data_IF_465369411323
#
_entry.id   IF_465369411323
#
_cell.length_a   1.000
_cell.length_b   1.000
_cell.length_c   1.000
_cell.angle_alpha   90.00
_cell.angle_beta   90.00
_cell.angle_gamma   90.00
#
_symmetry.space_group_name_H-M   'P 1'
#
loop_
_entity.id
_entity.type
_entity.pdbx_description
1 polymer ?
#
# COMPACT_ATOMS: atom_id res chain seq x y z
N UNK A 1 3.81 4.65 -22.61
CA UNK A 1 3.35 4.59 -21.61
C UNK A 1 1.86 4.47 -22.13
N UNK A 2 1.00 3.69 -22.52
CA UNK A 2 -0.43 3.92 -22.65
C UNK A 2 -1.18 4.09 -21.61
N UNK A 3 -2.56 4.87 -21.78
CA UNK A 3 -3.00 5.45 -20.67
C UNK A 3 -3.58 4.06 -20.12
N UNK A 4 -4.48 3.02 -20.76
CA UNK A 4 -4.56 1.82 -20.44
C UNK A 4 -4.03 1.03 -19.49
N UNK A 5 -2.63 1.53 -19.79
CA UNK A 5 -1.45 0.32 -18.58
C UNK A 5 -1.67 1.45 -17.45
N UNK A 6 -2.19 2.38 -17.42
CA UNK A 6 -2.17 2.98 -15.72
C UNK A 6 -3.53 3.61 -15.28
N UNK A 7 -4.34 3.63 -15.97
CA UNK A 7 -5.92 3.47 -15.43
C UNK A 7 -6.97 2.90 -16.42
N UNK A 8 -8.25 2.32 -15.22
CA UNK A 8 -9.13 1.79 -16.08
C UNK A 8 -10.09 2.63 -17.32
N UNK A 9 -9.66 2.59 -18.32
CA UNK A 9 -10.57 3.49 -18.80
C UNK A 9 -12.25 3.09 -19.37
N UNK A 10 -12.56 1.81 -18.95
CA UNK A 10 -13.95 1.81 -18.59
C UNK A 10 -14.82 2.32 -17.67
N UNK A 11 -14.15 2.07 -16.44
CA UNK A 11 -14.57 2.75 -15.42
C UNK A 11 -13.88 4.47 -15.05
N UNK A 12 -13.35 4.95 -16.10
CA UNK A 12 -12.95 6.50 -15.85
C UNK A 12 -13.70 7.11 -17.29
N UNK A 13 -14.14 6.31 -18.05
CA UNK A 13 -15.01 7.20 -19.05
C UNK A 13 -16.82 6.61 -18.54
N UNK A 14 -17.38 5.63 -18.25
CA UNK A 14 -18.50 5.26 -17.73
C UNK A 14 -18.34 6.24 -16.21
N UNK A 15 -17.62 6.93 -15.92
CA UNK A 15 -17.37 7.59 -14.70
C UNK A 15 -17.49 9.11 -15.10
N UNK A 16 -17.06 9.66 -16.56
CA UNK A 16 -17.34 10.59 -16.83
C UNK A 16 -18.57 11.69 -16.85
N UNK A 17 -18.63 13.21 -16.79
CA UNK A 17 -19.87 13.98 -16.68
C UNK A 17 -21.47 13.30 -17.49
N UNK A 18 -21.36 12.48 -18.58
CA UNK A 18 -22.52 11.76 -19.09
C UNK A 18 -22.79 10.50 -17.87
N UNK A 19 -22.32 10.08 -17.44
CA UNK A 19 -22.27 8.76 -16.33
C UNK A 19 -23.27 9.11 -15.01
N UNK A 20 -22.44 10.46 -14.39
CA UNK A 20 -23.64 11.42 -13.83
C UNK A 20 -24.45 12.04 -13.94
N UNK A 21 -24.20 12.55 -15.50
CA UNK A 21 -25.70 12.59 -16.26
C UNK A 21 -26.87 12.17 -15.84
N UNK A 22 -26.33 10.67 -16.38
CA UNK A 22 -27.05 9.40 -16.37
C UNK A 22 -27.81 8.87 -14.98
N UNK A 23 -26.60 8.75 -14.17
CA UNK A 23 -27.06 8.69 -12.75
C UNK A 23 -28.04 9.51 -12.31
N UNK A 24 -27.71 11.32 -12.20
CA UNK A 24 -28.83 12.18 -11.80
C UNK A 24 -30.76 12.16 -12.51
N UNK A 25 -30.66 11.44 -13.82
CA UNK A 25 -31.64 10.93 -14.69
C UNK A 25 -32.38 9.83 -14.26
N UNK A 26 -32.17 8.98 -13.31
CA UNK A 26 -32.25 7.66 -13.18
C UNK A 26 -32.99 8.06 -11.68
N UNK A 27 -32.52 9.14 -11.06
CA UNK A 27 -33.42 9.08 -10.01
C UNK A 27 -34.77 9.57 -9.53
N UNK A 28 -35.38 10.19 -10.88
CA UNK A 28 -36.58 11.09 -11.24
C UNK A 28 -37.61 10.03 -11.00
N UNK A 29 -37.60 9.04 -10.67
CA UNK A 29 -39.04 7.87 -10.45
C UNK A 29 -38.97 6.96 -9.20
N UNK A 30 -39.74 7.98 -8.09
CA UNK A 30 -40.37 7.29 -6.87
C UNK A 30 -40.50 8.31 -6.11
N UNK A 31 -42.53 8.66 -6.81
CA UNK A 31 -43.43 9.46 -5.82
C UNK A 31 -44.16 8.16 -5.07
N UNK A 32 -43.68 8.31 -3.75
CA UNK A 32 -45.34 7.85 -3.16
C UNK A 32 -45.07 8.25 -1.74
N UNK A 33 -45.85 9.73 -1.80
CA UNK A 33 -46.67 9.92 -0.64
C UNK A 33 -46.84 8.38 0.77
N UNK A 34 -46.46 8.96 2.30
CA UNK A 34 -47.00 8.96 3.35
C UNK A 34 -46.75 9.18 4.23
N UNK A 35 -47.08 10.16 4.79
CA UNK A 35 -47.78 10.54 6.05
C UNK A 35 -46.63 10.88 7.57
N UNK A 36 -46.97 11.68 8.12
CA UNK A 36 -46.17 12.03 9.49
C UNK A 36 -47.23 11.53 11.02
N UNK A 37 -45.76 11.21 11.58
CA UNK A 37 -46.31 11.11 13.16
C UNK A 37 -46.31 10.17 13.94
N UNK A 38 -45.35 10.00 15.04
CA UNK A 38 -45.62 10.05 16.04
C UNK A 38 -44.05 9.48 16.81
N UNK A 39 -44.02 10.05 17.98
CA UNK A 39 -43.52 9.67 19.31
C UNK A 39 -41.98 9.13 19.42
N UNK A 40 -40.68 9.85 19.59
CA UNK A 40 -40.11 9.97 21.10
C UNK A 40 -40.16 8.53 22.03
N UNK A 41 -39.08 7.83 22.06
CA UNK A 41 -38.60 7.82 23.47
C UNK A 41 -37.35 7.55 23.42
N UNK A 42 -37.08 8.10 24.80
CA UNK A 42 -35.57 8.57 25.51
C UNK A 42 -34.79 7.66 26.33
N UNK A 43 -33.64 6.49 26.27
CA UNK A 43 -33.36 5.98 27.30
C UNK A 43 -31.97 6.54 27.41
N UNK A 44 -31.54 7.24 28.52
CA UNK A 44 -29.66 7.38 28.26
C UNK A 44 -29.58 6.33 29.93
N UNK A 45 -28.31 5.35 29.73
CA UNK A 45 -27.48 4.95 30.77
C UNK A 45 -26.38 4.52 30.46
N UNK A 46 -25.12 4.90 30.33
CA UNK A 46 -24.23 5.08 31.40
C UNK A 46 -23.68 3.67 32.12
N UNK A 47 -22.05 3.06 31.97
CA UNK A 47 -21.22 2.72 32.34
C UNK A 47 -21.05 0.84 33.26
N UNK A 48 -20.29 0.47 32.27
CA UNK A 48 -19.14 -0.04 33.47
C UNK A 48 -18.11 -0.66 32.49
N UNK A 49 -17.00 -0.67 32.92
CA UNK A 49 -15.67 -1.09 32.38
C UNK A 49 -15.33 -2.50 32.64
N UNK A 50 -14.88 -3.27 32.17
CA UNK A 50 -13.93 -4.75 32.05
C UNK A 50 -13.63 -5.37 30.92
N UNK A 51 -12.74 -5.32 30.40
CA UNK A 51 -11.43 -5.74 30.17
C UNK A 51 -10.93 -7.01 29.69
N UNK A 52 -9.67 -7.32 29.11
CA UNK A 52 -9.59 -8.66 28.32
C UNK A 52 -9.83 -9.19 27.16
N UNK A 53 -8.83 -8.80 26.38
CA UNK A 53 -9.19 -9.29 25.14
C UNK A 53 -7.78 -10.57 24.90
N UNK A 54 -8.60 -11.61 24.83
CA UNK A 54 -7.89 -13.17 24.23
C UNK A 54 -6.99 -13.04 22.60
N UNK A 55 -5.93 -12.74 22.59
CA UNK A 55 -5.52 -12.75 21.55
C UNK A 55 -5.08 -13.98 20.66
N UNK A 56 -5.74 -14.79 19.86
CA UNK A 56 -4.80 -15.89 19.00
C UNK A 56 -3.74 -16.30 18.03
N UNK A 57 -2.82 -16.45 18.13
CA UNK A 57 -2.10 -16.69 17.24
C UNK A 57 -1.58 -18.34 16.69
N UNK A 58 -1.73 -18.32 15.46
CA UNK A 58 -1.05 -19.43 14.91
C UNK A 58 0.44 -19.24 14.92
N UNK A 59 1.21 -20.29 15.27
CA UNK A 59 2.80 -21.22 15.23
C UNK A 59 2.70 -22.36 14.87
N UNK A 60 3.85 -21.88 13.38
CA UNK A 60 3.94 -23.90 13.07
C UNK A 60 4.74 -23.65 11.68
N UNK A 61 5.70 -23.46 11.66
CA UNK A 61 6.74 -23.84 10.45
C UNK A 61 8.05 -24.92 11.14
N UNK A 62 7.84 -26.29 10.82
CA UNK A 62 8.62 -27.59 10.36
C UNK A 62 8.83 -27.70 9.14
N UNK A 63 10.34 -27.77 9.18
CA UNK A 63 11.42 -28.07 8.08
C UNK A 63 11.34 -29.41 8.13
N UNK A 64 11.60 -30.22 7.11
CA UNK A 64 12.54 -31.43 6.31
C UNK A 64 11.97 -32.54 5.51
N UNK A 65 13.00 -31.97 4.23
CA UNK A 65 14.08 -33.12 3.62
C UNK A 65 13.18 -33.99 2.78
N UNK A 66 13.58 -34.21 1.69
CA UNK A 66 14.08 -35.24 0.74
C UNK A 66 13.82 -36.53 -0.37
N UNK A 67 14.33 -36.62 -0.78
CA UNK A 67 14.32 -37.50 -2.14
C UNK A 67 13.27 -37.62 -3.10
N UNK A 68 13.78 -37.03 -4.57
CA UNK A 68 14.31 -37.90 -5.78
C UNK A 68 13.69 -38.83 -6.23
N UNK A 69 13.96 -39.10 -7.38
CA UNK A 69 13.47 -40.15 -8.37
C UNK A 69 12.29 -40.42 -9.16
N UNK A 70 11.83 -39.43 -10.70
CA UNK A 70 12.34 -40.76 -11.70
C UNK A 70 12.03 -40.32 -13.40
N UNK A 71 12.51 -40.89 -13.63
CA UNK A 71 12.35 -41.08 -15.64
C UNK A 71 12.06 -40.41 -16.39
N UNK A 72 12.43 -39.83 -17.56
CA UNK A 72 13.10 -40.69 -18.54
C UNK A 72 11.60 -40.40 -19.60
N UNK A 73 12.04 -39.87 -20.64
CA UNK A 73 12.16 -40.06 -22.09
C UNK A 73 12.38 -38.80 -23.08
N UNK A 74 12.65 -39.32 -23.99
CA UNK A 74 13.40 -38.59 -25.12
C UNK A 74 11.95 -38.47 -26.67
N UNK A 75 11.90 -37.74 -27.44
CA UNK A 75 11.72 -37.80 -28.79
C UNK A 75 10.80 -36.61 -29.58
N UNK A 76 12.17 -36.37 -30.66
CA UNK A 76 11.57 -35.87 -31.66
C UNK A 76 9.93 -35.66 -32.69
N UNK A 77 10.15 -34.34 -32.99
CA UNK A 77 9.13 -34.17 -34.59
C UNK A 77 8.30 -35.15 -35.17
N UNK A 78 7.23 -34.55 -35.51
CA UNK A 78 6.57 -34.75 -37.26
C UNK A 78 5.88 -33.78 -37.11
N UNK A 79 5.93 -33.09 -38.10
CA UNK A 79 5.16 -32.40 -39.33
C UNK A 79 4.08 -32.97 -40.07
N UNK A 80 2.89 -32.63 -39.93
CA UNK A 80 2.22 -32.70 -41.58
C UNK A 80 0.40 -32.11 -41.54
N UNK A 81 -0.19 -31.67 -42.16
CA UNK A 81 -1.02 -31.57 -42.88
C UNK A 81 -2.36 -31.35 -42.40
N UNK A 82 -2.93 -29.93 -42.86
CA UNK A 82 -3.75 -29.39 -43.64
C UNK A 82 -5.37 -29.83 -43.44
N UNK A 83 -6.33 -29.05 -43.60
CA UNK A 83 -8.38 -29.28 -43.41
C UNK A 83 -8.80 -27.68 -43.64
N UNK A 84 -8.39 -27.48 -45.22
CA UNK A 84 -9.86 -26.97 -45.61
C UNK A 84 -11.04 -26.72 -44.58
N UNK A 85 -11.61 -25.93 -44.51
CA UNK A 85 -13.24 -25.51 -44.41
C UNK A 85 -13.81 -24.49 -44.26
N UNK A 86 -14.17 -24.23 -45.90
CA UNK A 86 -14.55 -23.36 -46.23
C UNK A 86 -16.32 -23.18 -45.52
N UNK A 87 -16.88 -21.94 -45.18
CA UNK A 87 -17.96 -21.50 -44.40
C UNK A 87 -18.07 -20.69 -44.27
N UNK A 88 -18.80 -19.90 -45.20
CA UNK A 88 -19.75 -18.82 -45.77
C UNK A 88 -20.58 -18.47 -44.59
N UNK A 89 -20.56 -17.45 -43.39
CA UNK A 89 -21.62 -17.23 -42.83
C UNK A 89 -21.96 -15.45 -42.64
N UNK A 90 -22.23 -15.13 -43.67
CA UNK A 90 -22.83 -14.01 -43.86
C UNK A 90 -24.38 -13.46 -43.39
N UNK A 91 -24.06 -13.12 -42.30
CA UNK A 91 -25.23 -12.45 -41.47
C UNK A 91 -24.69 -12.45 -39.96
N UNK A 92 -24.05 -11.32 -39.29
CA UNK A 92 -24.06 -10.52 -37.94
C UNK A 92 -23.78 -9.20 -37.96
N UNK A 93 -24.39 -8.28 -38.82
CA UNK A 93 -24.01 -6.72 -39.16
C UNK A 93 -25.39 -6.33 -37.86
N UNK A 94 -25.55 -7.00 -37.04
CA UNK A 94 -26.45 -6.39 -35.93
C UNK A 94 -25.73 -6.52 -34.51
N UNK A 95 -24.95 -6.91 -34.12
CA UNK A 95 -24.09 -6.53 -32.57
C UNK A 95 -23.16 -5.54 -32.26
N UNK A 96 -22.86 -4.44 -33.56
CA UNK A 96 -22.71 -3.00 -33.36
C UNK A 96 -23.26 -2.22 -31.86
N UNK A 97 -22.69 -3.46 -30.67
CA UNK A 97 -23.40 -2.24 -29.41
C UNK A 97 -22.21 -1.69 -29.23
N UNK A 98 -22.10 -0.01 -29.20
CA UNK A 98 -21.14 0.92 -29.32
C UNK A 98 -20.02 0.62 -28.28
N UNK A 99 -19.36 -0.53 -28.40
CA UNK A 99 -18.09 -0.57 -27.69
C UNK A 99 -17.24 0.10 -28.41
N UNK A 100 -17.39 1.59 -28.29
CA UNK A 100 -16.21 2.52 -28.48
C UNK A 100 -14.87 2.56 -28.19
N UNK A 101 -13.62 2.01 -29.08
CA UNK A 101 -12.99 1.55 -29.26
C UNK A 101 -11.87 1.48 -28.70
N UNK A 102 -11.05 1.10 -27.69
CA UNK A 102 -10.63 1.42 -26.50
C UNK A 102 -9.34 2.71 -26.95
N UNK A 103 -9.06 2.52 -28.17
CA UNK A 103 -7.84 3.94 -28.44
C UNK A 103 -8.95 5.13 -28.20
N UNK A 104 -10.62 5.18 -28.93
CA UNK A 104 -10.84 6.12 -28.70
C UNK A 104 -11.49 6.67 -27.66
N UNK A 105 -11.60 5.82 -26.27
CA UNK A 105 -11.62 6.09 -25.45
C UNK A 105 -10.54 6.45 -23.94
N UNK A 106 -9.02 6.37 -25.12
CA UNK A 106 -7.79 6.94 -24.72
C UNK A 106 -7.72 8.08 -25.15
N UNK A 107 -7.80 8.26 -26.36
CA UNK A 107 -8.12 10.10 -26.76
C UNK A 107 -8.73 11.26 -26.18
N UNK A 108 -10.26 11.14 -26.23
CA UNK A 108 -10.92 11.62 -24.98
C UNK A 108 -10.69 11.86 -23.90
N UNK A 109 -10.33 10.84 -23.25
CA UNK A 109 -9.82 11.01 -21.67
C UNK A 109 -8.41 11.27 -21.60
N UNK A 110 -7.24 11.55 -22.50
CA UNK A 110 -6.09 11.52 -22.62
C UNK A 110 -5.87 12.89 -21.77
N UNK A 111 -6.59 14.22 -22.18
CA UNK A 111 -6.23 15.59 -21.78
C UNK A 111 -6.80 15.75 -20.15
N UNK A 112 -7.97 15.16 -20.13
CA UNK A 112 -8.68 15.36 -18.87
C UNK A 112 -7.90 14.58 -17.43
N UNK A 113 -7.11 13.36 -17.96
CA UNK A 113 -6.26 12.31 -16.80
C UNK A 113 -5.21 13.05 -16.68
N UNK A 114 -4.29 13.75 -18.15
CA UNK A 114 -3.20 14.26 -17.86
C UNK A 114 -3.26 15.79 -16.52
N UNK A 115 -4.52 16.39 -17.17
CA UNK A 115 -4.53 17.67 -16.29
C UNK A 115 -4.34 17.06 -14.49
N UNK A 116 -5.02 15.95 -14.79
CA UNK A 116 -5.09 15.11 -13.13
C UNK A 116 -3.60 14.92 -12.52
N UNK A 117 -3.35 14.19 -13.05
CA UNK A 117 -2.01 13.70 -13.27
C UNK A 117 -0.78 14.95 -12.92
N UNK A 118 -0.54 15.95 -13.42
CA UNK A 118 -0.28 17.08 -13.56
C UNK A 118 -0.43 17.76 -11.97
N UNK A 119 -1.67 17.96 -11.78
CA UNK A 119 -1.94 18.48 -10.12
C UNK A 119 -1.39 17.18 -9.09
N UNK A 120 -1.67 15.82 -9.60
CA UNK A 120 -0.83 15.00 -8.84
C UNK A 120 0.76 15.19 -8.18
N UNK A 121 1.02 15.34 -9.93
CA UNK A 121 2.50 15.68 -9.43
C UNK A 121 3.29 16.94 -8.51
N UNK A 122 2.20 18.43 -9.03
CA UNK A 122 2.73 19.10 -8.34
C UNK A 122 2.40 19.20 -7.24
N UNK A 123 1.05 18.37 -6.18
CA UNK A 123 1.28 18.08 -4.81
C UNK A 123 2.15 17.20 -4.15
N UNK A 124 2.54 16.17 -5.50
CA UNK A 124 3.51 15.05 -4.55
C UNK A 124 5.27 15.85 -4.39
N UNK A 125 5.12 16.45 -5.42
CA UNK A 125 6.74 17.84 -5.24
C UNK A 125 6.88 18.09 -3.64
N UNK A 126 5.59 18.84 -3.70
CA UNK A 126 5.23 19.79 -2.31
C UNK A 126 5.44 18.90 -1.15
N UNK A 127 4.79 17.69 -1.14
CA UNK A 127 4.68 16.85 0.08
C UNK A 127 6.00 16.28 0.15
N UNK A 128 6.65 15.72 -0.87
CA UNK A 128 8.34 15.04 -0.76
C UNK A 128 9.30 15.95 -0.47
N UNK A 129 9.18 17.26 -0.24
CA UNK A 129 10.14 18.45 0.19
C UNK A 129 9.74 18.09 1.93
N UNK A 130 8.43 18.76 2.10
CA UNK A 130 8.22 18.40 3.52
C UNK A 130 8.78 16.97 4.23
N UNK A 131 8.74 15.91 3.64
CA UNK A 131 8.99 14.89 3.72
C UNK A 131 10.60 15.05 3.95
N UNK A 132 11.04 15.11 3.02
CA UNK A 132 12.95 15.36 3.34
C UNK A 132 13.41 16.38 4.17
N UNK A 133 12.49 17.39 4.96
CA UNK A 133 12.72 18.49 5.61
C UNK A 133 12.61 17.19 6.76
N UNK A 134 11.60 16.78 6.96
CA UNK A 134 10.88 15.83 8.30
C UNK A 134 12.01 14.72 8.64
N UNK A 135 12.51 13.83 7.79
CA UNK A 135 13.74 13.34 7.51
C UNK A 135 14.97 13.97 7.67
N UNK A 136 15.09 15.00 7.56
CA UNK A 136 16.36 15.61 8.02
C UNK A 136 16.46 15.56 9.40
N UNK A 137 15.16 16.68 9.77
CA UNK A 137 15.61 16.53 11.23
C UNK A 137 15.70 15.42 12.15
N UNK A 138 14.98 14.34 11.65
CA UNK A 138 15.07 13.02 12.45
C UNK A 138 16.78 12.45 12.52
N UNK A 139 17.09 12.61 11.09
CA UNK A 139 18.56 12.03 10.91
C UNK A 139 19.84 12.95 11.87
N UNK A 140 19.15 14.22 12.66
CA UNK A 140 20.04 14.97 13.08
C UNK A 140 19.58 14.64 14.84
N UNK A 141 18.57 13.86 15.25
CA UNK A 141 18.07 13.60 16.32
C UNK A 141 17.06 14.92 16.66
N UNK A 142 17.06 15.63 15.91
CA UNK A 142 15.94 16.58 16.52
C UNK A 142 14.65 16.51 16.17
N UNK A 143 13.91 17.31 17.35
CA UNK A 143 12.06 17.02 16.87
C UNK A 143 11.83 17.65 15.65
N UNK A 144 10.46 17.00 15.07
CA UNK A 144 10.37 17.56 13.86
C UNK A 144 9.75 18.91 14.42
N UNK A 145 9.65 19.97 13.47
CA UNK A 145 9.12 21.16 13.81
C UNK A 145 7.08 20.73 13.59
N UNK A 146 6.67 21.29 13.97
CA UNK A 146 4.92 21.26 14.16
C UNK A 146 4.36 21.65 13.04
N UNK A 147 4.58 22.76 12.86
CA UNK A 147 4.60 23.63 11.52
C UNK A 147 4.83 22.90 10.19
N UNK A 148 5.80 22.21 9.75
CA UNK A 148 6.23 20.90 9.17
C UNK A 148 5.65 19.68 9.15
N UNK A 149 4.92 19.15 10.64
CA UNK A 149 4.43 17.90 10.38
C UNK A 149 2.98 18.41 9.84
N UNK A 150 2.40 19.68 10.42
CA UNK A 150 0.84 19.89 10.00
C UNK A 150 0.86 20.08 8.38
N UNK A 151 2.29 20.84 8.07
CA UNK A 151 2.06 21.02 6.67
C UNK A 151 2.21 19.55 5.79
N UNK A 152 3.34 18.75 6.27
CA UNK A 152 3.29 17.20 5.96
C UNK A 152 1.68 16.66 5.80
N UNK A 153 0.82 16.38 6.84
CA UNK A 153 -0.35 15.61 7.17
C UNK A 153 -1.48 16.74 6.07
N UNK A 154 -1.04 17.79 5.91
CA UNK A 154 -2.29 18.17 5.10
C UNK A 154 -1.48 17.94 3.83
N UNK A 155 -0.66 17.78 2.80
CA UNK A 155 -0.36 17.63 1.96
C UNK A 155 -0.30 16.13 1.69
N UNK A 156 -0.42 15.40 2.88
CA UNK A 156 -0.52 13.91 2.05
C UNK A 156 -2.03 13.69 2.71
N UNK A 157 -3.44 14.38 3.03
CA UNK A 157 -4.53 14.19 2.79
C UNK A 157 -4.72 14.65 1.31
N UNK A 158 -4.34 15.97 1.18
CA UNK A 158 -4.54 16.54 -0.66
C UNK A 158 -4.17 15.55 -1.31
N UNK A 159 -3.12 14.61 -1.40
CA UNK A 159 -2.76 13.57 -1.79
C UNK A 159 -3.25 12.34 -2.16
N UNK A 160 -4.05 12.25 -1.02
CA UNK A 160 -4.81 10.76 -1.09
C UNK A 160 -6.30 11.54 -2.11
N UNK A 161 -6.80 12.29 -1.59
CA UNK A 161 -8.04 13.03 -1.89
C UNK A 161 -8.01 12.97 -3.45
N UNK A 162 -6.82 13.45 -4.21
CA UNK A 162 -6.38 13.54 -5.64
C UNK A 162 -6.17 12.00 -6.30
N UNK A 163 -5.70 10.93 -4.98
CA UNK A 163 -5.71 9.77 -5.99
C UNK A 163 -6.53 8.63 -6.16
N UNK A 164 -7.90 8.98 -4.55
CA UNK A 164 -9.28 8.23 -5.12
C UNK A 164 -10.02 8.76 -6.54
N UNK A 165 -9.65 10.09 -7.03
CA UNK A 165 -10.06 10.59 -8.00
C UNK A 165 -9.56 9.93 -9.70
N UNK A 166 -8.99 8.65 -9.38
CA UNK A 166 -7.86 8.05 -9.92
C UNK A 166 -8.24 6.68 -10.27
N UNK A 167 -9.23 6.45 -11.27
CA UNK A 167 -9.37 4.87 -11.57
C UNK A 167 -8.11 4.20 -11.88
N UNK A 168 -7.25 3.52 -10.95
CA UNK A 168 -5.66 2.77 -11.35
C UNK A 168 -6.36 1.24 -12.17
N UNK A 169 -5.97 1.38 -13.17
CA UNK A 169 -6.03 -0.26 -13.29
C UNK A 169 -5.81 -1.29 -12.70
N UNK A 170 -6.15 -2.53 -12.34
CA UNK A 170 -5.86 -3.47 -11.33
C UNK A 170 -4.66 -4.02 -11.29
N UNK A 171 -3.57 -3.90 -12.50
CA UNK A 171 -2.94 -4.36 -12.81
C UNK A 171 -1.72 -3.44 -12.00
N UNK A 172 -1.73 -1.78 -12.08
CA UNK A 172 -1.04 -1.24 -11.50
C UNK A 172 -1.06 -1.20 -10.03
N UNK A 173 -2.46 -1.71 -9.25
CA UNK A 173 -2.84 -1.75 -7.96
C UNK A 173 -1.86 -2.83 -7.50
N UNK A 174 -1.68 -3.61 -7.90
CA UNK A 174 -1.20 -4.88 -7.57
C UNK A 174 0.46 -4.77 -7.91
N UNK A 175 1.19 -3.99 -8.86
CA UNK A 175 2.34 -3.72 -8.80
C UNK A 175 2.47 -2.94 -7.43
N UNK A 176 1.88 -2.17 -7.19
CA UNK A 176 2.03 -1.43 -6.32
C UNK A 176 1.94 -1.99 -5.13
N UNK A 177 1.05 -2.69 -5.04
CA UNK A 177 0.54 -3.24 -3.75
C UNK A 177 1.83 -4.27 -3.46
N UNK A 178 2.33 -4.71 -4.28
CA UNK A 178 3.55 -5.91 -4.37
C UNK A 178 4.89 -4.77 -3.83
N UNK A 179 5.02 -3.64 -4.45
CA UNK A 179 6.30 -2.62 -4.01
C UNK A 179 6.32 -2.65 -2.80
N UNK A 180 5.01 -1.99 -1.92
CA UNK A 180 4.86 -1.81 -0.80
C UNK A 180 4.80 -2.99 0.33
N UNK A 181 4.66 -3.96 0.00
CA UNK A 181 4.98 -4.98 0.42
C UNK A 181 6.08 -6.11 0.57
N UNK A 182 7.12 -5.51 -0.79
CA UNK A 182 8.19 -5.75 -0.79
C UNK A 182 8.90 -5.05 0.49
N UNK A 183 9.07 -3.49 0.34
CA UNK A 183 9.68 -2.61 1.27
C UNK A 183 9.03 -3.00 2.78
N UNK A 184 7.91 -3.30 3.13
CA UNK A 184 7.43 -3.78 4.27
C UNK A 184 8.23 -4.74 4.53
N UNK A 185 8.31 -6.14 3.82
CA UNK A 185 8.66 -7.31 4.46
C UNK A 185 10.68 -7.16 4.52
N UNK A 186 10.63 -6.01 4.05
CA UNK A 186 12.31 -6.03 4.48
C UNK A 186 12.29 -4.81 5.28
N UNK A 187 11.64 -3.99 5.63
CA UNK A 187 11.91 -3.55 7.03
C UNK A 187 11.60 -4.27 8.39
N UNK A 188 10.15 -5.08 8.13
CA UNK A 188 10.40 -6.31 9.14
C UNK A 188 11.24 -7.23 9.48
N UNK A 189 12.25 -7.49 8.44
CA UNK A 189 13.26 -8.66 7.94
C UNK A 189 14.67 -7.63 8.36
N UNK A 190 14.67 -6.26 8.43
CA UNK A 190 16.21 -5.40 9.72
C UNK A 190 15.76 -5.81 11.12
N UNK A 191 14.16 -4.95 10.98
CA UNK A 191 14.22 -4.84 12.59
C UNK A 191 14.02 -6.57 13.28
N UNK A 192 13.64 -7.30 13.10
CA UNK A 192 13.26 -8.79 13.34
C UNK A 192 14.61 -9.58 13.68
N UNK A 193 15.76 -9.16 12.96
CA UNK A 193 17.30 -9.60 12.65
C UNK A 193 17.89 -8.44 14.09
N UNK A 194 17.68 -7.48 14.31
CA UNK A 194 17.83 -6.27 15.39
C UNK A 194 17.08 -7.11 16.73
N UNK A 195 15.93 -7.19 16.53
CA UNK A 195 15.34 -8.30 17.93
C UNK A 195 15.86 -8.89 18.17
N UNK A 196 16.45 -9.78 17.44
CA UNK A 196 17.01 -11.19 17.63
C UNK A 196 18.86 -11.07 18.43
N UNK A 197 19.01 -10.13 18.30
CA UNK A 197 20.31 -9.59 18.58
C UNK A 197 20.27 -9.04 20.24
N UNK A 198 18.77 -8.57 20.19
CA UNK A 198 18.69 -7.74 21.57
C UNK A 198 17.93 -9.11 22.49
N UNK A 199 17.29 -9.84 22.23
CA UNK A 199 16.95 -11.08 22.41
C UNK A 199 17.95 -11.85 23.54
N UNK A 200 19.27 -12.19 22.21
CA UNK A 200 20.40 -12.50 22.54
C UNK A 200 21.14 -12.15 24.16
N UNK A 201 21.23 -11.18 23.70
CA UNK A 201 21.46 -9.94 25.27
C UNK A 201 20.84 -9.74 26.42
N UNK A 202 19.43 -10.85 26.26
CA UNK A 202 18.18 -10.77 27.12
C UNK A 202 17.50 -9.28 27.66
N UNK A 203 17.63 -8.49 26.58
CA UNK A 203 16.69 -7.61 26.71
C UNK A 203 14.83 -8.42 26.27
N UNK A 204 13.98 -7.81 27.01
CA UNK A 204 12.52 -8.30 26.66
C UNK A 204 11.99 -7.66 25.06
N UNK A 205 11.33 -8.29 24.72
CA UNK A 205 10.42 -7.33 23.29
C UNK A 205 9.80 -6.23 23.47
N UNK A 206 8.67 -6.46 24.49
CA UNK A 206 8.41 -4.56 25.17
C UNK A 206 9.33 -3.97 25.58
N UNK A 207 10.48 -3.80 26.25
CA UNK A 207 11.11 -3.25 26.57
C UNK A 207 12.28 -2.64 25.53
N UNK A 208 12.60 -3.54 24.06
CA UNK A 208 13.23 -3.04 23.07
C UNK A 208 12.21 -1.88 22.21
N UNK A 209 11.33 -2.69 22.20
CA UNK A 209 9.62 -1.85 21.18
C UNK A 209 9.99 -0.50 21.58
N UNK A 210 9.34 -0.44 23.18
CA UNK A 210 9.86 0.98 23.80
C UNK A 210 11.02 1.70 23.97
N UNK A 211 12.40 1.36 23.43
CA UNK A 211 13.27 2.21 23.38
C UNK A 211 13.97 2.10 21.73
N UNK A 212 12.88 1.35 20.90
CA UNK A 212 13.52 1.55 19.35
C UNK A 212 12.43 2.53 18.79
N UNK A 213 11.06 2.34 19.00
CA UNK A 213 9.91 2.54 18.82
C UNK A 213 10.08 4.74 18.12
N UNK A 214 9.76 5.27 17.22
CA UNK A 214 10.07 6.49 17.39
C UNK A 214 11.59 7.23 17.29
N UNK A 215 12.39 6.06 17.31
CA UNK A 215 14.17 6.74 17.62
C UNK A 215 14.82 5.39 16.31
N UNK A 216 14.17 5.08 15.15
CA UNK A 216 14.81 4.07 14.10
C UNK A 216 15.75 4.65 13.52
N UNK A 217 15.74 6.32 13.61
CA UNK A 217 16.49 6.82 13.07
C UNK A 217 17.87 7.85 13.48
N UNK A 218 17.45 7.39 14.78
CA UNK A 218 18.25 8.27 15.84
C UNK A 218 19.53 8.10 15.61
N UNK A 219 20.60 8.87 15.65
CA UNK A 219 22.02 8.74 15.11
C UNK A 219 22.36 8.56 16.30
N UNK A 220 21.62 8.60 17.65
CA UNK A 220 22.45 9.07 19.09
C UNK A 220 21.54 7.73 19.51
N UNK A 221 20.74 7.25 19.07
CA UNK A 221 20.27 6.01 19.69
C UNK A 221 20.96 4.62 20.27
N UNK A 222 22.21 4.48 19.78
CA UNK A 222 22.95 3.04 20.46
C UNK A 222 23.45 3.83 21.86
N UNK A 223 24.58 4.96 21.94
CA UNK A 223 24.46 5.51 23.02
C UNK A 223 24.02 5.76 24.22
N UNK A 224 22.40 6.24 23.42
CA UNK A 224 21.19 6.22 24.89
C UNK A 224 20.93 4.85 24.85
N UNK A 225 20.48 3.90 24.60
CA UNK A 225 20.19 2.60 24.44
C UNK A 225 21.64 1.98 26.06
N UNK A 226 22.96 2.18 25.79
CA UNK A 226 24.23 1.58 26.47
C UNK A 226 24.16 2.63 27.53
N UNK A 227 23.28 3.40 27.58
CA UNK A 227 23.77 4.40 29.12
C UNK A 227 21.92 3.62 29.88
N UNK A 228 21.13 2.55 29.32
CA UNK A 228 20.44 2.41 30.03
C UNK A 228 20.28 1.69 31.38
N UNK A 229 19.39 1.44 32.35
CA UNK A 229 19.87 0.46 32.99
C UNK A 229 19.26 -1.14 32.43
N UNK A 230 20.58 -2.33 33.15
CA UNK A 230 20.52 -3.68 32.69
C UNK A 230 21.68 -4.09 31.80
N UNK A 231 22.18 -4.86 32.21
CA UNK A 231 23.28 -5.21 31.64
C UNK A 231 23.22 -6.14 30.27
N UNK A 232 21.86 -6.44 30.05
CA UNK A 232 21.75 -6.57 28.44
C UNK A 232 22.00 -5.60 27.37
N UNK A 233 21.48 -4.64 28.29
CA UNK A 233 21.54 -2.98 26.97
C UNK A 233 22.93 -2.74 26.58
N UNK A 234 24.30 -2.56 27.51
CA UNK A 234 25.74 -2.69 27.32
C UNK A 234 26.04 -3.75 26.92
N UNK A 235 25.38 -4.83 26.67
CA UNK A 235 26.33 -6.29 26.21
C UNK A 235 25.70 -6.40 24.72
N UNK A 236 24.55 -5.69 24.53
CA UNK A 236 24.01 -5.56 23.06
C UNK A 236 24.93 -4.44 21.84
N UNK A 237 25.03 -3.06 22.78
CA UNK A 237 25.78 -2.11 21.91
C UNK A 237 27.47 -2.49 21.92
N UNK A 238 27.85 -3.29 22.88
CA UNK A 238 29.16 -3.71 22.60
C UNK A 238 29.65 -4.99 21.87
N UNK A 239 28.56 -5.99 22.10
CA UNK A 239 29.24 -6.97 21.05
C UNK A 239 28.43 -7.25 19.56
N UNK A 240 27.33 -6.33 19.36
CA UNK A 240 27.01 -6.17 18.49
C UNK A 240 26.55 -4.68 17.61
N UNK A 241 27.97 -3.89 17.62
CA UNK A 241 27.90 -3.05 17.48
C UNK A 241 28.12 -2.52 15.56
N UNK A 242 28.43 -3.33 15.37
CA UNK A 242 29.14 -3.08 13.78
C UNK A 242 27.78 -3.49 12.97
N UNK A 243 27.34 -4.69 13.63
CA UNK A 243 25.81 -5.32 12.91
C UNK A 243 24.12 -4.60 13.13
N UNK A 244 24.30 -3.93 14.27
CA UNK A 244 23.08 -3.20 14.77
C UNK A 244 23.39 -1.32 13.64
N UNK A 245 24.79 -0.95 13.02
CA UNK A 245 25.38 0.05 12.46
C UNK A 245 24.26 -0.19 11.27
N UNK A 246 25.09 -1.83 10.86
CA UNK A 246 24.51 -1.84 9.35
C UNK A 246 23.11 -2.33 9.44
N UNK A 247 22.01 -2.89 10.12
CA UNK A 247 21.04 -2.69 10.22
C UNK A 247 20.16 -1.55 9.89
N UNK A 248 20.38 -0.67 11.07
CA UNK A 248 19.86 0.96 11.66
C UNK A 248 20.33 1.41 9.93
N UNK A 249 21.26 1.51 9.64
CA UNK A 249 21.99 2.26 7.87
C UNK A 249 20.26 1.46 6.86
N UNK A 250 20.46 0.29 6.91
CA UNK A 250 19.24 -0.54 6.21
C UNK A 250 17.88 0.04 6.28
N UNK A 251 17.67 0.18 7.42
CA UNK A 251 16.26 0.66 8.26
C UNK A 251 16.49 2.22 7.79
N UNK A 252 16.89 2.89 7.63
CA UNK A 252 17.16 4.89 7.43
C UNK A 252 17.27 4.05 5.64
N UNK A 253 17.99 3.65 4.61
CA UNK A 253 17.67 3.47 3.56
C UNK A 253 16.62 2.94 2.76
N UNK A 254 15.82 2.28 3.38
CA UNK A 254 14.13 2.04 3.43
C UNK A 254 13.30 3.16 3.45
N UNK A 255 13.60 3.90 4.25
CA UNK A 255 12.90 4.91 4.83
C UNK A 255 13.06 6.59 4.03
N UNK A 256 14.18 5.87 3.25
CA UNK A 256 14.60 6.79 2.12
C UNK A 256 13.91 6.73 0.45
N UNK A 257 13.84 5.32 0.65
CA UNK A 257 12.70 4.94 -0.58
C UNK A 257 11.30 5.62 -0.56
#
# INVERSE_FOLDING_TARGET
LLLRDVIDLETTYGGGPEAEIAAAEGEDEEDTDVDAEADVESFESANDDDDEAETETPAGITDEAEEEEDDEEESEKSEGEEGEGDGDDDDDDENEQVNVSLSKMEEELTEQVLEKFELIAKTYEKLHKAQEQRLVALNKGEAVPVATEKRYNKLKNEMVDLMEDVHLNNFRIEELLDHMTGLNNRLLGLEGKLLRFADRCKIKRPDFIKQYQGHELDPNWMERVGGLPGKGWKTFVERYSDEIANLREGVGGVSAE
#
